data_IF_971513803563
#
_entry.id   IF_971513803563
#
_cell.length_a   1.000
_cell.length_b   1.000
_cell.length_c   1.000
_cell.angle_alpha   90.00
_cell.angle_beta   90.00
_cell.angle_gamma   90.00
#
_symmetry.space_group_name_H-M   'P 1'
#
loop_
_entity.id
_entity.type
_entity.pdbx_description
1 polymer ?
#
# COMPACT_ATOMS: atom_id res chain seq x y z
N UNK A 1 3.25 9.83 -7.41
CA UNK A 1 3.45 8.43 -8.11
C UNK A 1 4.07 8.03 -6.79
N UNK A 2 3.84 6.89 -6.65
CA UNK A 2 4.63 5.86 -5.34
C UNK A 2 5.98 5.27 -5.87
N UNK A 3 7.15 5.53 -5.41
CA UNK A 3 8.08 5.43 -5.48
C UNK A 3 8.89 3.82 -5.00
N UNK A 4 8.13 3.62 -4.04
CA UNK A 4 8.16 2.11 -3.48
C UNK A 4 7.79 1.00 -4.48
N UNK A 5 6.54 1.36 -5.12
CA UNK A 5 5.66 0.50 -6.01
C UNK A 5 6.65 0.08 -7.09
N UNK A 6 7.38 1.38 -7.67
CA UNK A 6 8.47 0.58 -8.83
C UNK A 6 9.42 0.25 -8.16
N UNK A 7 9.92 0.39 -7.40
CA UNK A 7 10.98 -0.86 -6.65
C UNK A 7 10.96 -2.00 -6.77
N UNK A 8 9.82 -2.24 -6.13
CA UNK A 8 8.78 -3.67 -5.86
C UNK A 8 8.85 -4.49 -7.20
N UNK A 9 8.30 -3.98 -8.51
CA UNK A 9 8.52 -4.59 -9.40
C UNK A 9 9.98 -4.78 -10.48
N UNK A 10 10.78 -3.61 -9.69
CA UNK A 10 12.24 -4.11 -10.70
C UNK A 10 12.80 -5.17 -9.96
N UNK A 11 12.41 -5.34 -8.47
CA UNK A 11 13.40 -6.45 -7.65
C UNK A 11 12.59 -7.93 -8.21
N UNK A 12 11.14 -8.16 -8.77
CA UNK A 12 10.61 -9.23 -9.49
C UNK A 12 10.99 -9.90 -10.84
N UNK A 13 11.18 -8.49 -11.82
CA UNK A 13 11.98 -8.50 -12.77
C UNK A 13 13.52 -9.20 -12.78
N UNK A 14 14.23 -8.34 -12.41
CA UNK A 14 15.51 -8.83 -11.67
C UNK A 14 15.20 -10.82 -12.06
N UNK A 15 14.66 -10.83 -10.65
CA UNK A 15 14.68 -12.95 -10.50
C UNK A 15 14.25 -12.98 -11.49
N UNK A 16 13.80 -12.66 -12.20
CA UNK A 16 12.53 -13.23 -13.63
C UNK A 16 14.06 -13.42 -15.02
N UNK A 17 14.68 -12.73 -14.82
CA UNK A 17 15.53 -12.84 -15.53
C UNK A 17 17.14 -12.93 -14.66
N UNK A 18 16.91 -13.58 -13.51
CA UNK A 18 18.41 -13.84 -13.22
C UNK A 18 19.46 -13.00 -12.88
N UNK A 19 19.09 -11.86 -12.31
CA UNK A 19 19.98 -10.70 -12.29
C UNK A 19 19.46 -10.04 -10.80
N UNK A 20 20.55 -9.09 -10.68
CA UNK A 20 20.62 -8.40 -9.50
C UNK A 20 19.58 -6.89 -9.68
N UNK A 21 18.87 -6.62 -8.74
CA UNK A 21 18.02 -5.58 -9.01
C UNK A 21 18.97 -4.17 -9.54
N UNK A 22 19.90 -3.84 -8.64
CA UNK A 22 21.12 -2.67 -9.32
C UNK A 22 21.76 -2.85 -10.89
N UNK A 23 21.55 -3.91 -11.35
CA UNK A 23 21.47 -4.24 -13.17
C UNK A 23 20.56 -3.93 -13.90
N UNK A 24 19.57 -3.37 -12.93
CA UNK A 24 18.23 -3.02 -13.84
C UNK A 24 17.85 -1.42 -13.04
N UNK A 25 18.59 -0.93 -12.70
CA UNK A 25 18.86 0.71 -12.39
C UNK A 25 17.81 1.66 -12.79
N UNK A 26 18.45 1.19 -14.47
CA UNK A 26 18.32 2.05 -15.92
C UNK A 26 16.30 2.17 -15.70
N UNK A 27 15.78 1.27 -15.34
CA UNK A 27 14.40 0.83 -15.63
C UNK A 27 13.44 2.20 -14.09
N UNK A 28 14.20 2.51 -13.47
CA UNK A 28 13.68 3.28 -12.08
C UNK A 28 13.10 4.32 -12.42
N UNK A 29 13.33 4.52 -13.90
CA UNK A 29 12.17 5.96 -14.05
C UNK A 29 10.46 5.55 -14.78
N UNK A 30 10.26 3.93 -14.86
CA UNK A 30 9.49 2.92 -15.76
C UNK A 30 7.76 2.90 -14.35
N UNK A 31 7.11 3.44 -14.44
CA UNK A 31 5.70 2.71 -13.86
C UNK A 31 5.73 1.49 -13.19
N UNK A 32 5.32 1.05 -12.19
CA UNK A 32 4.88 0.01 -12.03
C UNK A 32 4.21 -0.74 -12.77
N UNK A 33 3.16 -0.17 -13.18
CA UNK A 33 2.14 -1.11 -14.22
C UNK A 33 3.09 -1.44 -15.48
N UNK A 34 4.29 -0.45 -15.97
CA UNK A 34 4.49 -1.07 -17.18
C UNK A 34 5.46 -2.15 -17.09
N UNK A 35 6.14 -1.48 -15.42
CA UNK A 35 7.46 -2.59 -15.34
C UNK A 35 6.86 -4.45 -15.52
N UNK A 36 5.62 -4.06 -14.60
CA UNK A 36 4.76 -5.63 -14.64
C UNK A 36 4.22 -5.91 -15.88
N UNK A 37 3.58 -5.30 -16.62
CA UNK A 37 3.59 -5.83 -18.08
C UNK A 37 4.88 -6.28 -18.73
N UNK A 38 6.38 -5.95 -18.73
CA UNK A 38 7.02 -6.19 -19.29
C UNK A 38 7.79 -7.32 -18.45
N UNK A 39 7.64 -7.33 -17.18
CA UNK A 39 7.89 -9.17 -16.58
C UNK A 39 6.80 -10.08 -16.90
N UNK A 40 5.69 -9.92 -17.19
CA UNK A 40 4.89 -10.40 -17.57
C UNK A 40 5.27 -11.14 -18.78
N UNK A 41 5.44 -10.31 -20.07
CA UNK A 41 5.30 -10.62 -21.24
C UNK A 41 6.57 -11.27 -21.26
N UNK A 42 7.64 -11.16 -20.97
CA UNK A 42 9.24 -11.85 -20.71
C UNK A 42 8.97 -13.21 -20.11
N UNK A 43 8.36 -13.59 -19.01
CA UNK A 43 7.99 -14.68 -18.63
C UNK A 43 6.98 -15.74 -19.46
N UNK A 44 6.30 -15.15 -20.04
CA UNK A 44 5.23 -15.92 -20.95
C UNK A 44 5.97 -16.27 -22.26
N UNK A 45 6.86 -15.18 -23.11
CA UNK A 45 7.79 -15.87 -24.06
C UNK A 45 8.87 -16.82 -23.66
N UNK A 46 9.76 -16.54 -22.53
CA UNK A 46 10.72 -17.93 -22.17
C UNK A 46 9.75 -19.20 -21.91
N UNK A 47 8.51 -19.39 -21.39
CA UNK A 47 7.53 -20.76 -21.34
C UNK A 47 7.31 -20.99 -22.73
N UNK A 48 6.58 -20.35 -23.58
CA UNK A 48 6.16 -20.77 -24.95
C UNK A 48 7.57 -21.40 -25.72
N UNK A 49 8.44 -20.70 -25.80
CA UNK A 49 9.96 -21.63 -26.16
C UNK A 49 10.16 -22.51 -26.35
N UNK A 50 9.99 -23.36 -24.86
CA UNK A 50 10.21 -24.67 -24.14
C UNK A 50 9.42 -25.62 -24.44
N UNK A 51 7.68 -24.85 -24.95
CA UNK A 51 6.38 -25.47 -24.13
C UNK A 51 6.73 -26.76 -25.65
N UNK A 52 7.23 -27.05 -26.86
CA UNK A 52 6.89 -28.54 -27.49
C UNK A 52 7.89 -29.71 -27.33
N UNK A 53 8.82 -29.26 -26.33
CA UNK A 53 9.84 -29.86 -25.72
C UNK A 53 8.94 -30.48 -24.55
N UNK A 54 8.48 -29.53 -23.45
CA UNK A 54 7.60 -30.30 -22.77
C UNK A 54 6.28 -31.17 -23.16
N UNK A 55 5.94 -30.90 -23.78
CA UNK A 55 4.74 -31.60 -24.63
C UNK A 55 5.01 -32.84 -24.89
N UNK A 56 6.34 -33.34 -25.20
CA UNK A 56 6.65 -34.45 -26.22
C UNK A 56 7.04 -35.36 -24.78
N UNK A 57 7.45 -34.58 -23.71
CA UNK A 57 7.99 -35.48 -22.42
C UNK A 57 6.35 -35.94 -21.95
N UNK A 58 5.90 -35.22 -21.73
CA UNK A 58 3.66 -35.00 -21.17
C UNK A 58 4.01 -36.48 -21.62
N UNK A 59 3.89 -36.84 -22.99
CA UNK A 59 2.95 -37.81 -23.92
C UNK A 59 3.28 -39.46 -23.58
N UNK A 60 4.91 -39.26 -23.29
CA UNK A 60 5.69 -40.31 -22.73
C UNK A 60 4.86 -40.69 -20.84
N UNK A 61 5.26 -39.70 -20.45
CA UNK A 61 5.37 -39.47 -19.38
C UNK A 61 3.59 -39.99 -18.81
N UNK A 62 2.50 -39.63 -19.74
CA UNK A 62 1.15 -40.04 -19.11
C UNK A 62 0.84 -41.14 -19.48
N UNK A 63 2.05 -42.22 -20.07
CA UNK A 63 1.52 -43.81 -19.86
C UNK A 63 2.59 -44.13 -18.79
N UNK A 64 3.42 -43.82 -18.35
CA UNK A 64 4.31 -44.68 -17.45
C UNK A 64 4.16 -44.60 -15.89
N UNK A 65 3.73 -45.98 -15.57
CA UNK A 65 3.36 -46.00 -14.31
C UNK A 65 4.01 -45.07 -13.31
N UNK A 66 2.86 -44.84 -12.49
CA UNK A 66 2.96 -43.88 -11.28
C UNK A 66 4.33 -43.73 -10.18
N UNK A 67 4.89 -45.59 -9.79
CA UNK A 67 5.99 -45.70 -9.37
C UNK A 67 7.06 -45.31 -9.88
N UNK A 68 7.24 -45.91 -11.35
CA UNK A 68 8.31 -45.91 -11.96
C UNK A 68 8.56 -44.01 -12.73
N UNK A 69 7.29 -43.18 -12.50
CA UNK A 69 7.55 -41.85 -13.44
C UNK A 69 7.96 -40.99 -12.05
N UNK A 70 7.80 -41.10 -11.04
CA UNK A 70 8.40 -40.73 -9.46
C UNK A 70 9.77 -41.09 -9.23
N UNK A 71 10.07 -42.33 -9.44
CA UNK A 71 11.28 -42.31 -9.77
C UNK A 71 12.23 -41.83 -10.69
N UNK A 72 11.60 -42.13 -12.07
CA UNK A 72 13.09 -41.14 -12.80
C UNK A 72 12.78 -39.40 -12.50
N UNK A 73 11.92 -39.41 -11.99
CA UNK A 73 11.45 -37.51 -11.88
C UNK A 73 12.72 -37.12 -10.65
N UNK A 74 13.18 -38.03 -9.84
CA UNK A 74 14.38 -37.59 -8.75
C UNK A 74 15.49 -37.34 -9.40
N UNK A 75 15.59 -38.21 -10.49
CA UNK A 75 16.85 -37.90 -11.46
C UNK A 75 17.00 -37.01 -12.68
N UNK A 76 15.82 -35.82 -13.11
CA UNK A 76 15.47 -35.06 -13.61
C UNK A 76 15.46 -34.03 -13.18
N UNK A 77 15.81 -32.75 -13.88
CA UNK A 77 16.08 -31.36 -13.43
C UNK A 77 14.39 -31.15 -13.18
N UNK A 78 14.85 -30.21 -11.75
CA UNK A 78 13.39 -29.45 -11.62
C UNK A 78 12.53 -28.95 -12.79
N UNK A 79 13.34 -28.09 -13.20
CA UNK A 79 12.20 -27.30 -14.53
C UNK A 79 12.06 -28.36 -15.02
N UNK A 80 12.32 -29.41 -16.00
CA UNK A 80 12.18 -30.34 -16.67
C UNK A 80 10.90 -30.60 -15.98
N UNK A 81 10.48 -31.09 -14.78
CA UNK A 81 9.21 -31.55 -13.81
C UNK A 81 8.30 -30.69 -14.38
N UNK A 82 8.98 -29.58 -13.81
CA UNK A 82 7.61 -28.71 -13.51
C UNK A 82 7.11 -28.19 -15.45
N UNK A 83 7.70 -28.04 -16.24
CA UNK A 83 7.13 -27.77 -17.74
C UNK A 83 6.39 -28.86 -17.91
N UNK A 84 6.61 -30.54 -17.48
CA UNK A 84 5.95 -31.67 -18.03
C UNK A 84 4.73 -31.97 -17.24
N UNK A 85 4.59 -31.03 -15.87
CA UNK A 85 3.43 -31.09 -14.76
C UNK A 85 2.25 -30.09 -15.29
N UNK A 86 2.67 -28.96 -16.29
CA UNK A 86 2.03 -27.91 -16.56
C UNK A 86 1.11 -28.94 -18.13
N UNK A 87 1.78 -29.68 -18.32
CA UNK A 87 1.34 -30.53 -19.84
C UNK A 87 0.33 -31.98 -19.85
N UNK A 88 0.31 -32.26 -18.68
CA UNK A 88 -0.46 -33.48 -18.07
C UNK A 88 -1.37 -33.49 -17.29
N UNK A 89 -2.34 -34.26 -17.11
CA UNK A 89 -3.65 -34.05 -16.23
C UNK A 89 -3.56 -34.02 -14.55
N UNK A 90 -4.40 -33.46 -14.29
CA UNK A 90 -4.23 -32.64 -12.70
C UNK A 90 -3.91 -33.80 -11.69
N UNK A 91 -5.25 -34.25 -11.87
CA UNK A 91 -5.01 -35.76 -11.23
C UNK A 91 -4.08 -36.42 -11.53
N UNK A 92 -3.00 -36.59 -11.86
CA UNK A 92 -1.96 -37.64 -12.42
C UNK A 92 -0.79 -36.99 -11.95
N UNK A 93 -0.36 -35.28 -12.21
CA UNK A 93 0.35 -34.66 -11.27
C UNK A 93 0.08 -34.56 -9.54
N UNK A 94 -1.04 -34.76 -9.27
CA UNK A 94 -1.03 -34.78 -7.37
C UNK A 94 -0.81 -36.02 -7.43
N UNK A 95 -0.91 -37.42 -7.75
CA UNK A 95 -0.46 -38.59 -7.66
C UNK A 95 1.10 -39.02 -7.50
N UNK A 96 1.81 -38.20 -8.73
CA UNK A 96 2.92 -38.29 -8.72
C UNK A 96 3.61 -37.16 -7.49
N UNK A 97 3.04 -35.96 -7.51
CA UNK A 97 4.10 -35.03 -6.63
C UNK A 97 3.60 -35.64 -5.32
N UNK A 98 2.72 -36.20 -4.66
CA UNK A 98 2.88 -37.13 -3.41
C UNK A 98 3.68 -38.01 -3.19
N UNK A 99 4.56 -38.32 -4.14
CA UNK A 99 5.32 -39.40 -4.05
C UNK A 99 6.89 -39.22 -4.09
N UNK A 100 6.99 -37.51 -4.35
CA UNK A 100 7.96 -36.76 -4.47
C UNK A 100 8.56 -36.51 -2.97
N UNK A 101 9.69 -36.12 -2.74
CA UNK A 101 10.55 -35.66 -1.06
C UNK A 101 9.83 -34.35 -1.31
N UNK A 102 9.74 -33.48 0.05
CA UNK A 102 9.38 -31.99 -0.16
C UNK A 102 10.33 -31.40 -0.82
N UNK A 103 11.56 -31.61 -0.46
CA UNK A 103 13.20 -30.54 -1.01
C UNK A 103 12.84 -30.50 -2.60
N UNK A 104 12.43 -31.58 -3.05
CA UNK A 104 12.30 -31.26 -4.28
C UNK A 104 10.99 -30.90 -4.95
N UNK A 105 10.27 -31.11 -4.24
CA UNK A 105 9.01 -30.21 -4.68
C UNK A 105 8.83 -28.80 -4.75
N UNK A 106 10.17 -28.71 -3.55
CA UNK A 106 10.12 -26.80 -3.54
C UNK A 106 11.11 -26.58 -4.54
N UNK A 107 11.73 -27.00 -5.06
CA UNK A 107 12.45 -26.90 -6.11
C UNK A 107 11.82 -26.65 -7.46
N UNK A 108 10.83 -27.65 -7.63
CA UNK A 108 10.47 -27.91 -9.15
C UNK A 108 9.06 -26.66 -8.89
N UNK A 109 8.57 -26.15 -7.38
CA UNK A 109 7.83 -24.90 -7.31
C UNK A 109 8.19 -23.73 -8.13
N UNK A 110 9.38 -23.53 -7.28
CA UNK A 110 10.49 -22.40 -8.39
C UNK A 110 10.42 -22.27 -9.73
N UNK A 111 10.37 -23.43 -10.87
CA UNK A 111 10.07 -23.12 -11.89
C UNK A 111 9.07 -22.68 -12.28
N UNK A 112 7.78 -23.94 -11.78
CA UNK A 112 6.31 -24.01 -12.25
C UNK A 112 5.38 -22.77 -12.43
N UNK A 113 4.86 -22.35 -13.33
CA UNK A 113 4.11 -21.09 -13.67
C UNK A 113 2.43 -21.69 -12.68
N UNK A 114 2.19 -21.35 -11.74
CA UNK A 114 0.77 -21.61 -10.57
C UNK A 114 -0.55 -21.47 -11.85
N UNK A 115 -0.57 -19.90 -12.72
CA UNK A 115 -1.45 -19.97 -13.12
C UNK A 115 -1.96 -21.61 -14.38
N UNK A 116 -0.97 -22.26 -14.82
CA UNK A 116 -0.95 -22.84 -15.53
C UNK A 116 -1.43 -24.45 -14.83
N UNK A 117 -1.11 -24.78 -14.28
CA UNK A 117 -0.85 -25.82 -12.87
C UNK A 117 -2.20 -25.64 -11.64
N UNK A 118 -3.14 -24.68 -11.83
CA UNK A 118 -4.52 -23.90 -11.36
C UNK A 118 -5.09 -25.36 -10.72
N UNK A 119 -5.57 -26.21 -11.55
CA UNK A 119 -6.42 -27.42 -11.36
C UNK A 119 -5.71 -27.86 -10.38
N UNK A 120 -4.17 -28.99 -10.66
CA UNK A 120 -3.80 -29.80 -9.79
C UNK A 120 -2.96 -29.16 -8.48
N UNK A 121 -3.36 -27.76 -8.53
CA UNK A 121 -2.40 -27.05 -7.52
C UNK A 121 -3.42 -27.17 -6.20
N UNK A 122 -4.97 -26.65 -6.71
CA UNK A 122 -6.22 -27.27 -5.90
C UNK A 122 -6.84 -28.35 -5.32
N UNK A 123 -6.11 -29.39 -6.06
CA UNK A 123 -6.09 -30.69 -5.75
C UNK A 123 -5.32 -31.60 -4.87
N UNK A 124 -3.99 -31.17 -4.76
CA UNK A 124 -3.14 -30.88 -3.88
C UNK A 124 -3.56 -31.37 -1.89
N UNK A 125 -3.33 -32.16 -1.41
CA UNK A 125 -3.63 -32.19 0.20
C UNK A 125 -3.04 -31.14 0.71
N UNK A 126 -3.35 -30.28 1.79
CA UNK A 126 -3.46 -29.71 2.76
C UNK A 126 -2.00 -29.61 3.41
N UNK A 127 -1.38 -30.35 3.88
CA UNK A 127 -0.70 -31.19 4.71
C UNK A 127 0.49 -31.29 3.93
N UNK A 128 0.90 -31.61 2.62
CA UNK A 128 1.37 -31.66 1.65
C UNK A 128 2.07 -30.20 0.96
N UNK A 129 1.17 -29.07 0.92
CA UNK A 129 0.77 -28.08 0.49
C UNK A 129 1.89 -27.25 1.77
N UNK A 130 1.74 -27.27 2.76
CA UNK A 130 2.10 -27.00 4.08
C UNK A 130 3.56 -27.21 4.49
N UNK A 131 3.63 -28.79 4.18
CA UNK A 131 5.11 -29.30 3.96
C UNK A 131 5.98 -28.56 3.01
N UNK A 132 5.54 -27.71 1.60
CA UNK A 132 6.30 -27.73 0.68
C UNK A 132 6.68 -25.90 0.82
N UNK A 133 5.20 -25.25 2.20
CA UNK A 133 5.59 -24.10 1.94
C UNK A 133 6.90 -23.43 2.97
N UNK A 134 6.56 -24.35 3.88
CA UNK A 134 7.52 -24.34 5.11
C UNK A 134 9.13 -24.78 4.46
N UNK A 135 8.77 -25.78 3.85
CA UNK A 135 10.52 -26.00 2.80
C UNK A 135 11.13 -24.37 2.10
N UNK A 136 10.34 -23.78 1.69
CA UNK A 136 10.31 -22.65 0.75
C UNK A 136 10.65 -21.57 1.68
N UNK A 137 10.06 -21.21 3.13
CA UNK A 137 10.16 -20.46 4.27
C UNK A 137 11.42 -20.71 4.78
N UNK A 138 11.95 -22.18 4.85
CA UNK A 138 13.42 -22.30 5.42
C UNK A 138 14.50 -21.49 4.26
N UNK A 139 13.89 -21.42 2.96
CA UNK A 139 14.94 -20.97 1.94
C UNK A 139 15.14 -19.74 1.97
N UNK A 140 14.21 -18.69 2.57
CA UNK A 140 13.75 -17.90 2.53
C UNK A 140 13.10 -17.25 0.92
N UNK A 141 12.76 -18.24 0.48
CA UNK A 141 12.30 -18.78 -1.05
C UNK A 141 10.68 -17.70 -0.94
N UNK A 142 10.56 -16.75 -0.71
CA UNK A 142 9.21 -16.14 -0.18
C UNK A 142 8.29 -15.67 -1.71
N UNK A 143 9.02 -15.46 -2.57
CA UNK A 143 8.71 -15.34 -3.92
C UNK A 143 7.83 -16.41 -4.84
N UNK A 144 8.97 -17.81 -4.81
CA UNK A 144 8.28 -18.93 -5.14
C UNK A 144 7.15 -19.21 -4.41
N UNK A 145 6.99 -18.69 -2.89
CA UNK A 145 5.66 -18.60 -1.98
C UNK A 145 4.49 -18.03 -2.31
N UNK A 146 4.77 -16.44 -3.13
CA UNK A 146 3.58 -15.29 -3.14
C UNK A 146 3.31 -15.69 -4.32
N UNK A 147 3.53 -16.35 -5.22
CA UNK A 147 3.08 -16.89 -6.74
C UNK A 147 1.89 -17.78 -6.83
N UNK A 148 2.05 -18.60 -5.90
CA UNK A 148 1.20 -20.14 -5.75
C UNK A 148 -0.23 -18.79 -5.05
N UNK A 149 0.00 -17.99 -3.83
CA UNK A 149 -1.38 -17.66 -2.91
C UNK A 149 -2.52 -17.07 -3.70
N UNK A 150 -2.66 -16.60 -5.15
CA UNK A 150 -4.19 -16.58 -5.70
C UNK A 150 -4.31 -18.11 -6.41
N UNK A 151 -3.37 -18.77 -6.02
CA UNK A 151 -3.82 -20.58 -6.29
C UNK A 151 -4.50 -21.60 -5.52
N UNK A 152 -4.06 -21.71 -4.65
CA UNK A 152 -4.13 -22.75 -3.44
C UNK A 152 -5.82 -22.18 -2.93
N UNK A 153 -6.65 -23.16 -2.21
CA UNK A 153 -8.04 -22.86 -1.47
C UNK A 153 -6.94 -21.76 -0.29
N UNK A 154 -8.68 -21.16 0.31
CA UNK A 154 -8.54 -20.63 1.56
C UNK A 154 -8.49 -21.47 2.73
N UNK A 155 -8.45 -23.00 3.05
CA UNK A 155 -8.76 -23.40 3.65
C UNK A 155 -6.93 -24.20 3.95
N UNK A 156 -6.37 -24.15 2.40
CA UNK A 156 -4.71 -24.09 2.62
C UNK A 156 -3.87 -22.96 2.78
N UNK A 157 -4.64 -21.53 2.39
CA UNK A 157 -3.89 -20.50 3.35
C UNK A 157 -3.79 -20.54 4.63
N UNK A 158 -4.86 -20.72 4.96
CA UNK A 158 -4.89 -20.79 6.71
C UNK A 158 -4.12 -21.78 7.52
N UNK A 159 -4.16 -22.99 6.67
CA UNK A 159 -3.28 -24.00 7.16
C UNK A 159 -1.77 -23.97 6.98
N UNK A 160 -1.53 -22.88 6.09
CA UNK A 160 -0.03 -22.54 5.60
C UNK A 160 0.27 -20.91 6.64
N UNK A 161 -0.87 -19.93 6.89
CA UNK A 161 -0.32 -19.10 8.15
C UNK A 161 -0.36 -19.82 9.29
N UNK A 162 -1.33 -20.92 9.39
CA UNK A 162 -1.19 -21.12 10.88
C UNK A 162 0.12 -21.80 11.58
N UNK A 163 0.68 -22.86 10.30
CA UNK A 163 2.28 -23.39 10.25
C UNK A 163 3.30 -22.41 10.77
N UNK A 164 2.85 -21.22 9.48
CA UNK A 164 4.25 -19.93 9.80
C UNK A 164 3.66 -19.25 11.17
N UNK A 165 5.02 -19.19 11.97
CA UNK A 165 4.74 -18.55 12.88
C UNK A 165 5.19 -16.99 13.13
N UNK A 166 5.95 -16.82 11.95
CA UNK A 166 6.88 -15.06 11.87
C UNK A 166 5.76 -14.01 10.99
N UNK A 167 5.35 -12.75 11.93
CA UNK A 167 4.51 -12.09 10.99
C UNK A 167 4.90 -11.30 9.84
N UNK A 168 6.62 -11.07 10.38
CA UNK A 168 7.27 -10.41 9.26
C UNK A 168 7.15 -10.96 7.56
N UNK A 169 7.66 -12.73 8.09
CA UNK A 169 7.62 -13.65 7.02
C UNK A 169 5.89 -13.44 6.38
N UNK A 170 4.76 -13.58 6.71
CA UNK A 170 4.09 -13.53 6.31
C UNK A 170 3.21 -11.77 5.13
N UNK A 171 3.78 -10.80 5.97
CA UNK A 171 3.58 -9.62 5.22
C UNK A 171 4.52 -9.49 4.32
N UNK A 172 6.09 -9.61 4.05
CA UNK A 172 7.24 -10.21 2.87
C UNK A 172 6.28 -10.74 1.66
N UNK A 173 5.82 -12.09 2.36
CA UNK A 173 5.10 -12.67 1.17
C UNK A 173 3.46 -11.64 0.81
N UNK A 174 3.16 -11.11 1.01
CA UNK A 174 1.93 -10.02 1.26
C UNK A 174 2.65 -9.00 0.10
N UNK A 175 3.56 -8.41 0.58
CA UNK A 175 4.30 -7.25 -0.41
C UNK A 175 4.66 -7.96 -1.76
N UNK A 176 4.96 -9.63 -1.75
CA UNK A 176 5.26 -9.86 -2.55
C UNK A 176 4.16 -10.30 -3.76
N UNK A 177 2.89 -10.35 -3.41
CA UNK A 177 1.79 -10.68 -3.84
C UNK A 177 1.43 -9.91 -5.11
N UNK A 178 0.73 -10.49 -5.73
CA UNK A 178 0.47 -9.12 -7.21
C UNK A 178 -0.79 -9.05 -7.29
N UNK A 179 -2.06 -9.41 -6.74
CA UNK A 179 -3.43 -9.74 -6.49
C UNK A 179 -3.88 -9.05 -5.21
N UNK A 180 -4.62 -7.66 -5.44
CA UNK A 180 -4.61 -6.28 -4.12
C UNK A 180 -5.80 -7.32 -3.40
N UNK A 181 -6.69 -7.51 -4.05
CA UNK A 181 -8.23 -8.48 -3.90
C UNK A 181 -7.87 -9.73 -2.69
N UNK A 182 -6.57 -9.82 -3.01
CA UNK A 182 -6.07 -11.62 -2.33
C UNK A 182 -5.73 -10.89 -0.86
N UNK A 183 -4.71 -9.63 -1.34
CA UNK A 183 -4.25 -9.30 0.05
C UNK A 183 -5.60 -9.37 0.93
N UNK A 184 -6.23 -8.73 0.60
CA UNK A 184 -7.50 -7.78 1.14
C UNK A 184 -8.31 -8.82 2.14
N UNK A 185 -8.25 -10.12 0.91
CA UNK A 185 -8.79 -11.21 1.44
C UNK A 185 -8.21 -11.92 2.58
N UNK A 186 -6.99 -12.33 2.53
CA UNK A 186 -6.20 -13.02 3.40
C UNK A 186 -6.26 -12.09 4.61
N UNK A 187 -6.24 -11.19 4.72
CA UNK A 187 -6.01 -10.48 6.18
C UNK A 187 -7.26 -10.44 6.82
N UNK A 188 -8.70 -10.37 5.94
CA UNK A 188 -9.85 -10.35 6.88
C UNK A 188 -10.33 -12.45 7.30
N UNK A 189 -9.43 -13.01 7.28
CA UNK A 189 -8.91 -14.54 7.29
C UNK A 189 -8.48 -14.51 8.47
N UNK A 190 -6.94 -13.78 8.90
CA UNK A 190 -6.52 -13.36 9.85
C UNK A 190 -7.16 -13.45 11.22
N UNK A 191 -6.89 -14.21 11.92
CA UNK A 191 -7.17 -14.09 13.60
C UNK A 191 -7.06 -12.39 14.01
N UNK A 192 -7.60 -12.16 14.44
CA UNK A 192 -7.59 -10.31 15.37
C UNK A 192 -5.95 -10.30 15.87
N UNK A 193 -5.94 -10.86 16.55
CA UNK A 193 -4.99 -11.28 17.69
C UNK A 193 -3.51 -11.18 16.69
N UNK A 194 -3.41 -11.67 15.74
CA UNK A 194 -2.46 -11.88 14.96
C UNK A 194 -2.18 -11.02 14.26
N UNK A 195 -3.63 -9.59 13.39
CA UNK A 195 -3.29 -8.32 13.04
C UNK A 195 -2.44 -7.54 13.77
N UNK A 196 -2.89 -7.94 15.21
CA UNK A 196 -2.11 -7.01 16.71
C UNK A 196 -0.77 -7.24 16.71
N UNK A 197 -0.47 -8.86 16.32
CA UNK A 197 1.16 -9.37 16.71
C UNK A 197 1.92 -8.68 15.03
N UNK A 198 1.26 -8.53 14.15
CA UNK A 198 1.44 -7.75 12.61
C UNK A 198 2.02 -6.52 12.87
N UNK A 199 0.96 -5.66 13.42
CA UNK A 199 1.00 -4.25 13.73
C UNK A 199 2.56 -3.79 14.65
N UNK A 200 2.48 -4.79 15.85
CA UNK A 200 3.77 -4.84 16.29
C UNK A 200 5.03 -4.92 16.37
N UNK A 201 5.02 -5.81 15.32
CA UNK A 201 5.92 -6.46 14.30
C UNK A 201 6.21 -5.39 13.38
N UNK A 202 5.44 -4.83 12.60
CA UNK A 202 5.76 -3.56 12.03
C UNK A 202 6.37 -2.32 12.67
N UNK A 203 5.94 -2.14 13.99
CA UNK A 203 6.53 -0.62 14.34
C UNK A 203 8.07 -0.80 14.87
N UNK A 204 8.64 -2.32 15.61
CA UNK A 204 9.57 -3.04 15.47
C UNK A 204 10.33 -2.51 14.43
N UNK A 205 10.20 -2.64 13.52
CA UNK A 205 10.31 -2.64 12.06
C UNK A 205 11.93 -3.58 11.73
N UNK A 206 11.74 -4.93 11.65
CA UNK A 206 12.94 -5.30 11.66
C UNK A 206 13.02 -5.46 9.60
N UNK A 207 14.31 -4.91 9.31
CA UNK A 207 14.68 -5.33 7.93
C UNK A 207 13.98 -4.34 7.15
N UNK A 208 13.31 -2.99 8.12
CA UNK A 208 12.29 -1.89 7.08
C UNK A 208 11.19 -2.23 6.96
N UNK A 209 10.41 -3.20 7.50
CA UNK A 209 9.18 -3.76 7.20
C UNK A 209 7.94 -2.62 7.19
N UNK A 210 7.98 -1.62 7.96
CA UNK A 210 7.07 -0.29 8.25
C UNK A 210 7.38 0.43 6.35
N UNK A 211 7.98 0.26 5.47
CA UNK A 211 8.21 0.72 4.46
C UNK A 211 7.20 -0.10 3.57
N UNK A 212 7.76 -1.46 3.88
CA UNK A 212 7.06 -2.57 2.62
C UNK A 212 5.49 -2.49 3.28
N UNK A 213 4.93 -2.37 4.48
CA UNK A 213 3.75 -2.12 5.44
C UNK A 213 3.14 -1.10 4.43
N UNK A 214 3.46 0.09 4.57
CA UNK A 214 2.78 1.86 4.06
C UNK A 214 2.74 1.04 2.30
N UNK A 215 3.79 0.83 1.83
CA UNK A 215 3.74 0.28 0.16
C UNK A 215 2.19 -0.45 0.04
N UNK A 216 2.12 -1.43 0.48
CA UNK A 216 1.06 -2.60 0.74
C UNK A 216 -0.23 -1.49 1.09
N UNK A 217 -0.14 -0.32 1.99
CA UNK A 217 -1.70 0.06 2.17
C UNK A 217 -2.04 0.96 0.63
N UNK A 218 -0.86 1.34 -0.37
CA UNK A 218 -0.99 2.23 -1.11
C UNK A 218 -1.92 1.13 -1.93
N UNK A 219 -1.36 0.10 -2.26
CA UNK A 219 -1.94 -0.95 -3.84
C UNK A 219 -3.76 -1.46 -3.26
N UNK A 220 -3.77 -1.40 -1.86
CA UNK A 220 -5.05 -1.95 -1.61
C UNK A 220 -6.14 -1.66 -1.56
N UNK A 221 -7.51 -1.82 -1.41
CA UNK A 221 -8.67 -1.11 -1.94
C UNK A 221 -8.80 -0.12 -0.05
N UNK A 222 -9.58 0.65 -0.67
CA UNK A 222 -9.94 1.65 -0.01
C UNK A 222 -10.41 1.08 1.58
N UNK A 223 -11.51 0.62 1.43
CA UNK A 223 -11.91 -0.61 2.78
C UNK A 223 -11.17 -0.80 3.63
N UNK A 224 -10.20 -1.22 3.29
CA UNK A 224 -8.92 -2.22 3.77
C UNK A 224 -8.13 -1.20 4.58
N UNK A 225 -7.69 -0.27 3.73
CA UNK A 225 -6.87 0.94 4.29
C UNK A 225 -7.80 1.84 5.44
N UNK A 226 -8.69 1.73 5.59
CA UNK A 226 -9.94 2.52 6.89
C UNK A 226 -9.86 0.89 7.41
N UNK A 227 -10.01 -0.26 7.21
CA UNK A 227 -10.24 -1.58 8.25
C UNK A 227 -8.62 -1.22 9.07
N UNK A 228 -7.68 -1.06 8.39
CA UNK A 228 -6.53 -1.44 9.07
C UNK A 228 -5.83 -0.04 10.26
N UNK A 229 -6.44 1.09 9.06
CA UNK A 229 -6.32 2.07 10.13
C UNK A 229 -7.03 2.42 11.48
N UNK A 230 -8.27 1.65 11.40
CA UNK A 230 -9.32 1.81 12.47
C UNK A 230 -8.64 0.34 13.63
N UNK A 231 -8.25 -0.64 12.99
CA UNK A 231 -7.52 -1.72 14.06
C UNK A 231 -6.30 -0.58 14.51
N UNK A 232 -5.25 0.02 13.88
CA UNK A 232 -4.52 0.37 14.61
C UNK A 232 -4.87 2.06 15.50
N UNK A 233 -5.69 2.40 15.03
CA UNK A 233 -6.25 3.97 16.08
C UNK A 233 -6.70 3.03 17.10
N UNK A 234 -7.00 1.84 16.82
CA UNK A 234 -7.55 1.19 18.39
C UNK A 234 -6.71 0.29 19.30
N UNK A 235 -5.15 0.66 19.01
CA UNK A 235 -4.74 0.09 19.53
C UNK A 235 -3.93 0.93 21.01
N UNK A 236 -2.88 0.82 21.89
CA UNK A 236 -2.65 1.80 23.14
C UNK A 236 -2.02 3.30 22.15
N UNK A 237 -1.78 3.83 23.28
CA UNK A 237 -0.88 5.11 22.85
C UNK A 237 0.45 4.90 22.41
N UNK A 238 0.97 4.15 23.12
CA UNK A 238 2.60 3.67 23.14
C UNK A 238 3.07 3.29 21.99
N UNK A 239 2.16 2.40 21.02
CA UNK A 239 2.09 1.58 19.60
C UNK A 239 2.02 2.72 18.73
N UNK A 240 0.84 3.47 19.00
CA UNK A 240 0.40 4.69 18.06
C UNK A 240 1.81 6.12 18.13
N UNK A 241 2.15 6.10 19.20
CA UNK A 241 2.83 6.93 19.21
C UNK A 241 4.68 6.51 18.16
N UNK A 242 5.05 5.31 18.80
CA UNK A 242 5.95 4.48 18.30
C UNK A 242 5.38 4.64 16.56
N UNK A 243 4.72 4.35 15.73
CA UNK A 243 4.59 4.86 14.68
C UNK A 243 4.87 5.80 13.96
N UNK A 244 3.90 7.09 15.01
CA UNK A 244 4.01 8.38 14.35
C UNK A 244 5.79 8.95 14.02
N UNK A 245 6.26 8.41 14.80
CA UNK A 245 7.67 8.54 15.53
C UNK A 245 8.53 8.21 13.98
N UNK A 246 8.46 7.07 13.87
CA UNK A 246 9.14 6.13 13.11
C UNK A 246 8.54 6.99 11.47
N UNK A 247 7.63 7.60 11.13
CA UNK A 247 7.13 7.56 9.65
C UNK A 247 7.67 8.80 9.96
N UNK A 248 7.76 9.76 11.07
CA UNK A 248 8.20 11.26 10.65
C UNK A 248 9.89 11.25 10.58
N UNK A 249 10.61 10.16 11.10
CA UNK A 249 12.14 9.91 11.17
C UNK A 249 12.53 9.35 9.82
N UNK A 250 11.26 9.20 8.96
CA UNK A 250 11.80 8.52 7.56
C UNK A 250 10.72 9.23 6.29
N UNK A 251 10.30 10.24 6.99
CA UNK A 251 9.63 11.32 5.91
C UNK A 251 8.27 10.75 5.28
N UNK A 252 7.95 9.53 5.57
CA UNK A 252 6.91 8.82 4.97
C UNK A 252 5.25 9.01 5.38
N UNK A 253 5.04 10.83 5.67
CA UNK A 253 3.80 11.63 6.13
C UNK A 253 2.98 11.29 4.54
N UNK A 254 3.67 11.61 3.29
CA UNK A 254 2.94 11.35 1.86
C UNK A 254 2.30 9.97 1.89
N UNK A 255 2.74 8.57 2.46
CA UNK A 255 2.09 7.46 2.06
C UNK A 255 1.01 7.68 3.45
N UNK A 256 1.58 8.04 4.96
CA UNK A 256 0.62 7.97 5.71
C UNK A 256 -1.03 8.82 5.76
N UNK A 257 -0.52 10.22 5.72
CA UNK A 257 -1.63 10.95 5.39
C UNK A 257 -2.83 10.22 4.93
N UNK A 258 -2.65 9.59 3.55
CA UNK A 258 -4.33 9.17 2.50
C UNK A 258 -5.17 8.03 3.56
N UNK A 259 -3.87 7.39 4.62
CA UNK A 259 -4.22 6.13 5.13
C UNK A 259 -5.71 6.58 6.18
N UNK A 260 -4.49 7.47 7.36
CA UNK A 260 -5.71 8.40 8.26
C UNK A 260 -6.52 9.29 7.58
N UNK A 261 -6.64 9.54 6.49
CA UNK A 261 -8.02 10.36 5.91
C UNK A 261 -8.96 9.10 5.73
N UNK A 262 -9.04 8.18 5.25
CA UNK A 262 -9.50 6.41 5.23
C UNK A 262 -10.61 6.45 6.39
N UNK A 263 -9.62 6.46 7.55
CA UNK A 263 -10.22 5.85 8.77
C UNK A 263 -11.58 6.31 9.19
N UNK A 264 -12.37 6.05 10.16
CA UNK A 264 -13.42 6.55 11.01
C UNK A 264 -13.20 7.20 11.33
N UNK A 265 -14.77 7.93 11.52
CA UNK A 265 -14.63 9.79 11.88
C UNK A 265 -13.87 9.38 13.79
N UNK A 266 -14.60 8.24 14.40
CA UNK A 266 -13.97 8.15 15.49
C UNK A 266 -12.21 7.67 15.80
N UNK A 267 -11.84 7.03 14.52
CA UNK A 267 -10.28 6.82 14.71
C UNK A 267 -9.54 8.23 14.20
N UNK A 268 -9.77 8.80 13.40
CA UNK A 268 -9.33 10.02 12.94
C UNK A 268 -9.34 11.01 14.08
N UNK A 269 -10.69 11.34 14.56
CA UNK A 269 -10.66 12.15 15.96
C UNK A 269 -10.02 11.85 17.17
N UNK A 270 -9.36 10.44 17.58
CA UNK A 270 -8.44 9.49 17.78
C UNK A 270 -6.98 10.01 17.63
N UNK A 271 -7.11 9.77 16.71
CA UNK A 271 -5.20 9.94 16.02
C UNK A 271 -5.34 11.51 16.14
N UNK A 272 -5.85 12.55 15.64
CA UNK A 272 -5.14 13.83 15.13
C UNK A 272 -5.40 14.28 16.43
N UNK A 273 -5.55 13.90 17.43
CA UNK A 273 -5.88 14.69 19.11
C UNK A 273 -4.36 13.77 20.01
N UNK A 274 -3.36 12.89 19.67
CA UNK A 274 -2.58 12.39 20.09
C UNK A 274 -1.56 13.61 20.83
N UNK A 275 -0.74 13.12 21.97
CA UNK A 275 -0.11 14.04 22.37
C UNK A 275 1.10 14.15 21.75
N UNK A 276 1.55 13.43 20.70
CA UNK A 276 2.23 13.37 19.88
C UNK A 276 2.72 14.45 18.94
N UNK A 277 1.41 14.66 18.61
CA UNK A 277 0.76 15.28 17.19
C UNK A 277 0.99 17.20 17.67
N UNK A 278 0.86 17.33 18.90
CA UNK A 278 1.43 18.64 19.90
C UNK A 278 2.35 19.00 19.23
N UNK A 279 3.56 18.17 19.17
CA UNK A 279 4.86 18.58 18.84
C UNK A 279 5.23 19.36 17.30
N UNK A 280 5.42 20.73 17.74
CA UNK A 280 6.02 21.42 17.17
C UNK A 280 6.37 20.76 15.63
N UNK A 281 7.68 19.81 15.79
CA UNK A 281 7.96 19.69 14.30
C UNK A 281 7.43 19.09 13.27
N UNK A 282 6.67 17.55 13.99
CA UNK A 282 5.57 16.94 13.57
C UNK A 282 4.65 17.67 12.98
N UNK A 283 3.97 18.20 13.37
CA UNK A 283 2.86 19.52 12.91
C UNK A 283 3.42 20.15 11.56
N UNK A 284 4.73 20.84 12.08
CA UNK A 284 5.66 21.36 10.86
C UNK A 284 6.02 20.50 9.43
N UNK A 285 6.46 19.07 9.86
CA UNK A 285 6.66 18.66 8.65
C UNK A 285 5.43 17.74 8.47
N UNK A 286 4.21 17.57 8.78
CA UNK A 286 2.95 17.08 8.13
C UNK A 286 2.69 17.92 7.22
N UNK A 287 2.25 19.73 7.63
CA UNK A 287 2.12 20.85 7.05
C UNK A 287 3.05 21.16 5.78
N UNK A 288 4.22 20.66 5.64
CA UNK A 288 5.13 20.49 4.70
C UNK A 288 5.27 19.64 3.58
N UNK A 289 4.90 18.46 4.08
CA UNK A 289 4.51 17.20 3.24
C UNK A 289 2.76 17.35 2.66
N UNK A 290 2.10 18.21 3.34
CA UNK A 290 1.04 18.33 2.40
C UNK A 290 1.11 19.44 1.21
N UNK A 291 1.94 20.64 1.76
CA UNK A 291 2.78 21.44 0.87
C UNK A 291 3.30 20.69 -0.56
N UNK A 292 4.52 19.89 -0.33
CA UNK A 292 5.07 19.46 -1.10
C UNK A 292 4.52 17.63 -2.12
N UNK A 293 3.40 17.35 -1.73
CA UNK A 293 2.47 16.41 -2.25
C UNK A 293 0.98 16.53 -2.28
N UNK A 294 0.75 17.62 -2.48
CA UNK A 294 -0.93 18.25 -2.32
C UNK A 294 -1.81 17.50 -1.62
N UNK A 295 -1.47 17.46 -0.36
CA UNK A 295 -2.10 16.52 0.45
C UNK A 295 -3.30 17.34 1.48
N UNK A 296 -3.93 18.94 1.35
CA UNK A 296 -4.34 19.45 1.81
C UNK A 296 -5.70 18.95 2.24
N UNK A 297 -5.90 18.91 0.98
CA UNK A 297 -7.40 18.13 1.09
C UNK A 297 -7.85 17.14 2.11
N UNK A 298 -6.57 16.55 2.28
CA UNK A 298 -6.50 15.69 3.35
C UNK A 298 -6.49 15.71 4.98
N UNK A 299 -5.46 16.52 5.33
CA UNK A 299 -5.16 17.62 5.98
C UNK A 299 -5.89 18.52 6.73
N UNK A 300 -6.99 19.38 5.80
CA UNK A 300 -7.52 20.21 6.18
C UNK A 300 -8.87 19.51 6.86
N UNK A 301 -9.07 18.45 6.13
CA UNK A 301 -10.08 17.04 6.81
C UNK A 301 -10.12 17.29 8.42
N UNK A 302 -8.79 16.49 8.68
CA UNK A 302 -8.10 16.09 9.96
C UNK A 302 -8.51 17.32 10.70
N UNK A 303 -7.79 18.50 10.41
CA UNK A 303 -7.90 19.54 11.39
C UNK A 303 -9.35 20.01 11.81
N UNK A 304 -10.09 19.67 11.05
CA UNK A 304 -11.59 19.79 11.13
C UNK A 304 -11.97 19.11 12.22
N UNK A 305 -10.76 18.22 12.63
CA UNK A 305 -11.14 17.24 13.84
C UNK A 305 -10.65 17.53 15.22
N UNK A 306 -9.44 18.19 14.76
CA UNK A 306 -8.63 18.49 16.20
C UNK A 306 -9.01 19.31 17.52
N UNK A 307 -8.87 19.35 18.43
CA UNK A 307 -8.66 19.94 19.50
C UNK A 307 -8.09 21.58 19.38
N UNK A 308 -8.83 22.73 19.70
CA UNK A 308 -8.41 23.73 19.74
C UNK A 308 -6.73 24.58 19.79
N UNK A 309 -6.12 23.53 20.90
CA UNK A 309 -4.95 24.17 21.23
C UNK A 309 -4.01 23.41 19.99
N UNK A 310 -4.11 22.51 19.56
CA UNK A 310 -3.93 21.99 18.13
C UNK A 310 -3.88 22.64 16.68
N UNK A 311 -5.14 23.27 16.37
CA UNK A 311 -5.75 24.19 15.71
C UNK A 311 -4.66 25.44 15.58
N UNK A 312 -4.54 25.87 16.65
CA UNK A 312 -3.88 27.28 17.21
C UNK A 312 -2.32 26.76 17.04
N UNK A 313 -2.09 25.80 17.15
CA UNK A 313 -0.60 25.46 16.78
C UNK A 313 -0.07 25.64 15.33
N UNK A 314 -1.14 24.82 14.44
CA UNK A 314 -1.34 24.86 13.08
C UNK A 314 -1.19 25.79 12.89
N UNK A 315 -1.94 26.55 13.11
CA UNK A 315 -2.69 28.24 12.27
C UNK A 315 -0.73 28.85 12.40
N UNK A 316 -0.49 29.01 13.43
CA UNK A 316 0.70 29.57 13.81
C UNK A 316 1.98 28.85 13.15
N UNK A 317 2.10 27.92 12.71
CA UNK A 317 2.96 27.31 11.73
C UNK A 317 2.62 27.43 9.96
N UNK A 318 1.27 27.66 9.85
CA UNK A 318 0.55 27.88 8.66
C UNK A 318 1.12 29.37 8.46
N UNK A 319 1.04 30.20 9.22
CA UNK A 319 1.48 31.33 9.09
C UNK A 319 2.60 31.87 8.29
N UNK A 320 4.07 31.43 9.18
CA UNK A 320 5.53 31.35 8.34
C UNK A 320 5.57 30.62 7.18
N UNK A 321 5.04 29.54 6.93
CA UNK A 321 5.39 28.46 6.32
C UNK A 321 5.04 28.02 4.77
N UNK A 322 3.70 28.69 4.66
CA UNK A 322 2.80 28.18 3.65
C UNK A 322 1.76 29.30 2.91
N UNK A 323 1.90 29.47 1.82
CA UNK A 323 0.94 30.02 1.30
C UNK A 323 -0.13 29.90 0.59
N UNK A 324 -1.51 30.32 0.98
CA UNK A 324 -2.97 30.38 1.56
C UNK A 324 -3.49 29.69 0.00
N UNK A 325 -2.95 30.35 -1.13
CA UNK A 325 -3.39 29.50 -2.61
C UNK A 325 -3.45 28.12 -2.74
N UNK A 326 -2.65 27.03 -2.06
CA UNK A 326 -3.13 25.65 -2.44
C UNK A 326 -3.95 25.41 -1.54
N UNK A 327 -3.85 25.60 -0.17
CA UNK A 327 -5.08 25.74 1.22
C UNK A 327 -6.41 26.08 0.19
N UNK A 328 -6.21 27.20 0.12
CA UNK A 328 -7.40 27.54 -0.31
C UNK A 328 -8.39 26.77 -1.55
N UNK A 329 -7.51 26.59 -2.53
CA UNK A 329 -8.10 25.26 -3.69
C UNK A 329 -8.38 24.11 -3.50
N UNK A 330 -7.56 23.38 -2.45
CA UNK A 330 -8.26 22.11 -1.51
C UNK A 330 -9.40 22.59 -0.54
N UNK A 331 -9.77 23.60 0.22
CA UNK A 331 -11.11 23.87 0.57
C UNK A 331 -11.87 24.44 0.15
N UNK A 332 -11.90 24.54 -1.57
CA UNK A 332 -12.68 25.03 -2.58
C UNK A 332 -13.08 23.97 -3.39
N UNK A 333 -11.99 22.69 -3.22
CA UNK A 333 -12.76 21.67 -4.19
C UNK A 333 -13.05 20.48 -2.58
N UNK A 334 -13.13 20.56 -1.65
CA UNK A 334 -13.02 20.24 -0.46
C UNK A 334 -14.51 20.87 0.78
N UNK A 335 -14.63 21.70 0.38
CA UNK A 335 -15.75 22.90 1.07
C UNK A 335 -15.73 23.00 2.42
N UNK A 336 -13.66 22.89 3.11
CA UNK A 336 -13.45 22.88 4.19
C UNK A 336 -13.38 24.38 4.42
N UNK A 337 -14.28 25.71 3.91
CA UNK A 337 -14.44 26.52 4.33
C UNK A 337 -13.97 27.14 6.14
N UNK A 338 -14.84 26.30 6.80
CA UNK A 338 -15.27 26.43 8.30
C UNK A 338 -13.78 26.76 8.91
N UNK A 339 -13.12 25.62 8.51
CA UNK A 339 -11.86 25.22 9.04
C UNK A 339 -10.83 26.12 8.67
N UNK A 340 -10.65 26.52 7.31
CA UNK A 340 -9.81 27.17 6.63
C UNK A 340 -9.99 28.66 7.43
N UNK A 341 -11.15 29.25 7.78
CA UNK A 341 -11.41 31.17 8.07
C UNK A 341 -10.88 30.88 9.38
N UNK A 342 -11.48 29.49 10.52
CA UNK A 342 -10.81 29.87 11.85
C UNK A 342 -8.97 29.53 11.71
N UNK A 343 -8.47 28.90 11.02
CA UNK A 343 -7.31 29.05 10.82
C UNK A 343 -6.44 30.45 10.42
N UNK A 344 -7.47 31.07 9.32
CA UNK A 344 -7.20 32.21 9.02
C UNK A 344 -6.93 33.38 10.04
N UNK A 345 -8.38 33.09 11.00
CA UNK A 345 -8.59 34.57 11.65
C UNK A 345 -7.52 34.28 12.66
N UNK A 346 -6.73 32.94 12.92
CA UNK A 346 -5.38 33.05 13.92
C UNK A 346 -4.41 33.33 13.36
N UNK A 347 -4.63 33.87 12.40
CA UNK A 347 -3.00 34.06 11.68
C UNK A 347 -3.07 35.78 11.78
N UNK A 348 -1.23 36.66 11.52
CA UNK A 348 -1.62 38.08 11.57
C UNK A 348 -2.02 38.50 10.15
N UNK A 349 -2.13 39.90 10.47
CA UNK A 349 -2.73 40.77 9.19
C UNK A 349 -2.39 40.37 8.00
N UNK A 350 -0.57 40.22 7.58
CA UNK A 350 -0.53 40.06 6.71
C UNK A 350 -1.08 38.98 5.71
N UNK A 351 -1.45 37.68 6.54
CA UNK A 351 -2.16 36.23 5.78
C UNK A 351 -3.54 36.33 5.55
N UNK A 352 -4.04 37.47 6.60
CA UNK A 352 -5.14 38.31 6.25
C UNK A 352 -5.59 38.81 5.01
N UNK A 353 -4.69 39.31 4.54
CA UNK A 353 -4.40 40.37 3.17
C UNK A 353 -4.24 39.57 2.19
N UNK A 354 -3.26 38.14 2.18
CA UNK A 354 -3.33 37.68 1.45
C UNK A 354 -4.34 36.83 1.19
N UNK A 355 -5.09 36.00 1.65
CA UNK A 355 -6.13 35.03 1.56
C UNK A 355 -7.28 36.57 0.99
N UNK A 356 -7.50 37.28 1.22
CA UNK A 356 -8.65 38.26 0.93
C UNK A 356 -7.87 38.48 -0.72
N UNK A 357 -6.83 38.60 -1.14
CA UNK A 357 -6.39 38.69 -2.23
C UNK A 357 -6.93 37.62 -3.27
N UNK A 358 -6.82 36.56 -2.82
CA UNK A 358 -7.08 34.97 -3.15
C UNK A 358 -8.64 34.68 -3.54
N UNK A 359 -9.28 35.11 -2.41
CA UNK A 359 -10.82 35.27 -2.50
C UNK A 359 -11.30 36.11 -3.64
N UNK A 360 -10.79 37.23 -3.72
CA UNK A 360 -11.21 38.20 -5.02
C UNK A 360 -11.15 37.92 -5.64
N UNK A 361 -10.31 37.05 -6.60
CA UNK A 361 -9.54 36.65 -7.70
C UNK A 361 -10.80 35.16 -8.02
N UNK A 362 -11.14 34.37 -7.16
CA UNK A 362 -12.26 33.62 -7.27
C UNK A 362 -13.49 34.32 -7.36
N UNK A 363 -13.66 35.39 -7.01
CA UNK A 363 -14.65 36.46 -7.02
C UNK A 363 -14.86 36.83 -8.85
N UNK A 364 -14.10 36.79 -9.12
CA UNK A 364 -14.27 37.45 -10.37
C UNK A 364 -14.43 36.05 -11.35
N UNK A 365 -14.43 34.78 -11.05
CA UNK A 365 -15.05 33.59 -11.88
C UNK A 365 -16.42 32.96 -11.10
N UNK A 366 -16.44 32.80 -10.07
CA UNK A 366 -17.82 32.77 -9.28
C UNK A 366 -18.39 33.68 -8.31
N UNK A 367 -18.69 34.60 -8.11
CA UNK A 367 -19.74 35.74 -7.50
C UNK A 367 -20.28 35.38 -6.33
N UNK A 368 -21.21 33.95 -6.93
CA UNK A 368 -21.88 33.67 -5.37
C UNK A 368 -21.08 33.04 -4.34
N UNK A 369 -19.95 32.10 -4.67
CA UNK A 369 -19.27 32.02 -3.85
C UNK A 369 -18.50 32.76 -3.20
N UNK A 370 -18.02 33.84 -3.81
CA UNK A 370 -16.85 34.91 -3.06
C UNK A 370 -18.32 35.32 -1.97
N UNK A 371 -19.41 35.98 -2.35
CA UNK A 371 -20.39 36.10 -1.64
C UNK A 371 -20.73 35.44 -0.25
N UNK A 372 -21.05 34.19 -0.71
CA UNK A 372 -20.99 33.14 0.71
C UNK A 372 -19.75 32.98 1.38
N UNK A 373 -18.55 33.19 0.70
CA UNK A 373 -17.23 33.33 1.53
C UNK A 373 -17.02 34.51 2.63
N UNK A 374 -17.19 35.69 2.14
CA UNK A 374 -17.14 36.72 3.28
C UNK A 374 -18.05 36.44 4.20
N UNK A 375 -19.44 36.38 3.62
CA UNK A 375 -20.53 36.46 5.12
C UNK A 375 -19.69 35.67 5.76
N UNK A 376 -19.22 34.42 5.79
CA UNK A 376 -18.97 33.49 6.62
C UNK A 376 -17.54 34.42 7.17
N UNK A 377 -16.81 34.56 6.55
CA UNK A 377 -15.19 35.16 6.90
C UNK A 377 -15.06 36.24 7.82
N UNK A 378 -16.70 37.23 8.37
CA UNK A 378 -16.90 38.48 8.61
C UNK A 378 -17.06 37.99 10.30
N UNK A 379 -17.67 36.53 10.02
CA UNK A 379 -18.62 35.84 11.69
C UNK A 379 -16.95 35.26 11.69
N UNK A 380 -16.11 35.26 11.47
CA UNK A 380 -14.38 34.69 11.85
C UNK A 380 -13.81 36.30 12.14
N UNK A 381 -14.31 37.50 11.84
CA UNK A 381 -13.60 38.80 11.94
C UNK A 381 -12.43 38.67 11.53
N UNK A 382 -12.51 38.32 9.81
CA UNK A 382 -12.04 38.40 8.85
C UNK A 382 -12.44 39.40 7.94
N UNK A 383 -11.71 40.09 7.51
CA UNK A 383 -12.21 41.47 6.53
C UNK A 383 -11.92 41.19 5.53
N UNK A 384 -12.70 41.05 4.45
CA UNK A 384 -12.57 40.81 3.37
C UNK A 384 -12.79 41.67 1.91
N UNK A 385 -13.17 42.97 2.44
CA UNK A 385 -13.93 44.65 1.99
C UNK A 385 -12.95 45.09 0.68
N UNK A 386 -13.68 45.73 0.26
CA UNK A 386 -13.02 46.21 -0.71
C UNK A 386 -11.94 47.79 -0.33
N UNK A 387 -10.69 48.68 0.11
CA UNK A 387 -10.20 49.56 0.06
C UNK A 387 -10.79 50.56 -1.27
N UNK A 388 -11.82 50.20 -1.61
CA UNK A 388 -11.91 51.10 -3.51
C UNK A 388 -13.24 50.87 -3.33
N UNK A 389 -14.69 51.36 -2.51
CA UNK A 389 -16.01 52.42 -2.52
C UNK A 389 -16.09 53.17 -1.75
N UNK A 390 -15.32 54.00 -1.64
CA UNK A 390 -15.00 55.14 -1.62
C UNK A 390 -15.57 56.04 -2.46
N UNK A 391 -17.09 55.91 -3.41
CA UNK A 391 -17.76 56.98 -3.83
C UNK A 391 -17.97 58.46 -3.22
N UNK A 392 -17.19 59.24 -2.85
CA UNK A 392 -17.83 60.19 -2.15
C UNK A 392 -19.15 60.49 -3.05
N UNK A 393 -19.88 60.98 -2.55
CA UNK A 393 -20.50 61.34 -3.50
C UNK A 393 -20.55 63.18 -3.79
N UNK A 394 -20.40 63.91 -4.89
CA UNK A 394 -19.93 64.71 -5.05
C UNK A 394 -21.34 66.07 -5.32
N UNK A 395 -21.25 66.95 -3.92
CA UNK A 395 -22.13 67.42 -3.82
C UNK A 395 -22.23 68.68 -4.67
N UNK A 396 -23.46 69.09 -5.50
CA UNK A 396 -23.53 70.16 -6.24
C UNK A 396 -22.94 70.55 -7.46
#
# INVERSE_FOLDING_TARGET
MSLLASQAEVIKLGRVLGVEPDELEFLGGASAESLRMLRESVTEHLLEEDRPFFRRLAQVFEHVPTVLAAKIARGIDPMVVAGVAVEIQARRVVTLGQRLATPFLADVCMHLDPRRARDAIRLFPVDLVVDVALELDSRDDLVTMSRFVDYVSDDTMLAVEEALHDESRLLRVAFLMESKNRVDHIFRMLPPERVQRLLVRVQEDPEGLLSGFLSLLIHVSYGFKRELGDILAAQDEELIDGYIRAVDQRGLWSDVLPVVAAMSDSSRARVVNLPALREKHLQANILRTAEESDLWGQVLLLITMMGEDNRAAVARIMANTVTLDAVTDAALIGEYWEVLLDLVARMPDDKHREFAGIIRAIGDVDHHLYERIVARAEVHGISITNAATSHEPVAQ
#
